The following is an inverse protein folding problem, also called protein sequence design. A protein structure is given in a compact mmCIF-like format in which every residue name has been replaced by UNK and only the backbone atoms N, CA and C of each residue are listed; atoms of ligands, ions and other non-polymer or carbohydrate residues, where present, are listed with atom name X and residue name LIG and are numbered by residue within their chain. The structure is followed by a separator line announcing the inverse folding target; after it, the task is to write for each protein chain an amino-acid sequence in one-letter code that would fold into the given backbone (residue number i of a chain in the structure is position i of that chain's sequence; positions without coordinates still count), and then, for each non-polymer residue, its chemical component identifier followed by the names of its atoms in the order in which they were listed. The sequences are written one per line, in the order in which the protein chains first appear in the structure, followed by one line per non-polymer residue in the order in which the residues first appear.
data_IF_834446697934
#
_entry.id   IF_834446697934
#
_cell.length_a   1.000
_cell.length_b   1.000
_cell.length_c   1.000
_cell.angle_alpha   90.00
_cell.angle_beta   90.00
_cell.angle_gamma   90.00
#
_symmetry.space_group_name_H-M   'P 1'
#
loop_
_entity.id
_entity.type
_entity.pdbx_description
1 polymer ?
2 water ?
#
# COMPACT_ATOMS: atom_id res chain seq x y z
N UNK A 4 5.16 7.38 -12.31
CA UNK A 4 6.60 7.17 -12.03
C UNK A 4 7.26 6.15 -12.97
N UNK A 5 8.57 5.95 -12.78
CA UNK A 5 9.40 5.03 -13.57
C UNK A 5 10.87 5.15 -13.11
N UNK A 6 11.16 6.24 -12.41
CA UNK A 6 12.46 6.51 -11.85
C UNK A 6 12.31 6.35 -10.34
N UNK A 7 13.32 6.71 -9.56
CA UNK A 7 13.19 6.62 -8.11
C UNK A 7 13.27 7.97 -7.41
N UNK A 8 12.36 8.17 -6.46
CA UNK A 8 12.28 9.41 -5.71
C UNK A 8 12.84 9.22 -4.32
N UNK A 9 13.26 10.33 -3.71
CA UNK A 9 13.82 10.29 -2.37
C UNK A 9 13.01 11.19 -1.44
N UNK A 10 12.81 10.74 -0.22
CA UNK A 10 12.07 11.50 0.76
C UNK A 10 12.61 11.19 2.14
N UNK A 11 12.74 12.23 2.96
CA UNK A 11 13.27 12.08 4.32
C UNK A 11 14.67 11.50 4.20
N UNK A 12 14.72 10.17 4.06
CA UNK A 12 15.97 9.46 3.89
C UNK A 12 15.68 8.15 3.16
N UNK A 13 14.40 7.88 2.95
CA UNK A 13 13.94 6.68 2.26
C UNK A 13 13.88 6.91 0.74
N UNK A 14 14.35 5.91 0.00
CA UNK A 14 14.36 5.95 -1.46
C UNK A 14 13.30 4.98 -1.94
N UNK A 15 12.40 5.45 -2.81
CA UNK A 15 11.29 4.61 -3.25
C UNK A 15 10.78 4.83 -4.67
N UNK A 16 9.85 3.95 -5.03
CA UNK A 16 9.16 3.95 -6.32
C UNK A 16 7.93 3.12 -6.00
N UNK A 17 6.84 3.79 -5.65
CA UNK A 17 5.62 3.09 -5.30
C UNK A 17 4.48 3.55 -6.19
N UNK A 18 4.07 2.67 -7.12
CA UNK A 18 3.00 2.95 -8.06
C UNK A 18 1.92 1.87 -7.94
N UNK A 19 0.66 2.25 -8.08
CA UNK A 19 -0.42 1.26 -7.93
C UNK A 19 -1.55 1.44 -8.93
N UNK A 20 -2.33 0.37 -9.10
CA UNK A 20 -3.53 0.44 -9.91
C UNK A 20 -4.61 0.56 -8.81
N UNK A 21 -5.49 1.52 -8.95
CA UNK A 21 -6.54 1.71 -7.96
C UNK A 21 -7.88 1.78 -8.67
N UNK A 22 -8.86 1.02 -8.16
CA UNK A 22 -10.19 1.03 -8.74
C UNK A 22 -11.25 0.95 -7.68
N UNK A 23 -12.35 1.68 -7.89
CA UNK A 23 -13.48 1.63 -7.00
C UNK A 23 -14.67 1.99 -7.88
N UNK A 24 -15.87 1.61 -7.48
CA UNK A 24 -17.04 1.93 -8.30
C UNK A 24 -18.21 2.53 -7.53
N UNK A 25 -19.15 3.14 -8.27
CA UNK A 25 -20.33 3.74 -7.68
C UNK A 25 -21.14 2.59 -7.10
N UNK A 26 -21.99 2.89 -6.11
CA UNK A 26 -22.84 1.89 -5.48
C UNK A 26 -23.69 1.24 -6.57
N UNK A 27 -23.96 -0.05 -6.45
CA UNK A 27 -24.77 -0.75 -7.43
C UNK A 27 -24.22 -0.57 -8.84
N UNK A 28 -23.02 -0.01 -8.93
CA UNK A 28 -22.39 0.23 -10.23
C UNK A 28 -23.18 1.17 -11.13
N UNK A 29 -24.09 1.94 -10.55
CA UNK A 29 -24.87 2.90 -11.32
C UNK A 29 -23.88 3.63 -12.23
N UNK A 30 -24.22 3.74 -13.52
CA UNK A 30 -23.36 4.41 -14.50
C UNK A 30 -23.54 5.91 -14.43
N UNK A 31 -23.15 6.51 -13.31
CA UNK A 31 -23.29 7.94 -13.12
C UNK A 31 -22.02 8.75 -13.40
N UNK A 32 -20.92 8.05 -13.66
CA UNK A 32 -19.67 8.74 -13.95
C UNK A 32 -19.61 9.23 -15.39
N UNK A 33 -20.32 10.32 -15.67
CA UNK A 33 -20.37 10.90 -17.01
C UNK A 33 -20.60 12.41 -16.93
N UNK A 34 -20.74 13.04 -18.09
CA UNK A 34 -20.97 14.46 -18.15
C UNK A 34 -20.16 15.22 -17.12
N UNK A 35 -20.75 16.29 -16.59
CA UNK A 35 -20.09 17.11 -15.60
C UNK A 35 -19.64 16.35 -14.35
N UNK A 36 -20.30 15.23 -14.06
CA UNK A 36 -19.96 14.41 -12.89
C UNK A 36 -18.57 13.83 -13.10
N UNK A 37 -18.34 13.25 -14.27
CA UNK A 37 -17.04 12.66 -14.59
C UNK A 37 -15.92 13.67 -14.47
N UNK A 38 -16.08 14.81 -15.14
CA UNK A 38 -15.07 15.85 -15.13
C UNK A 38 -14.76 16.39 -13.75
N UNK A 39 -15.80 16.63 -12.98
CA UNK A 39 -15.67 17.15 -11.63
C UNK A 39 -14.87 16.20 -10.76
N UNK A 40 -15.23 14.91 -10.82
CA UNK A 40 -14.54 13.88 -10.06
C UNK A 40 -13.03 13.97 -10.34
N UNK A 41 -12.67 14.11 -11.60
CA UNK A 41 -11.27 14.20 -11.97
C UNK A 41 -10.60 15.38 -11.30
N UNK A 42 -11.27 16.52 -11.25
CA UNK A 42 -10.69 17.70 -10.61
C UNK A 42 -10.49 17.42 -9.12
N UNK A 43 -11.50 16.83 -8.50
CA UNK A 43 -11.44 16.51 -7.07
C UNK A 43 -10.26 15.59 -6.78
N UNK A 44 -10.16 14.49 -7.53
CA UNK A 44 -9.06 13.54 -7.36
C UNK A 44 -7.71 14.24 -7.46
N UNK A 45 -7.55 15.03 -8.52
CA UNK A 45 -6.30 15.76 -8.70
C UNK A 45 -6.03 16.64 -7.51
N UNK A 46 -7.04 17.35 -7.04
CA UNK A 46 -6.85 18.22 -5.88
C UNK A 46 -6.42 17.40 -4.67
N UNK A 47 -7.05 16.23 -4.47
CA UNK A 47 -6.63 15.39 -3.34
C UNK A 47 -5.20 14.88 -3.57
N UNK A 48 -4.84 14.65 -4.83
CA UNK A 48 -3.50 14.15 -5.14
C UNK A 48 -2.44 15.17 -4.71
N UNK A 49 -2.67 16.45 -5.00
CA UNK A 49 -1.72 17.48 -4.58
C UNK A 49 -1.45 17.42 -3.08
N UNK A 50 -2.50 17.54 -2.31
CA UNK A 50 -2.43 17.50 -0.86
C UNK A 50 -1.60 16.34 -0.31
N UNK A 51 -1.79 15.15 -0.87
CA UNK A 51 -1.05 13.99 -0.37
C UNK A 51 0.15 13.63 -1.23
N UNK A 52 0.70 14.61 -1.94
CA UNK A 52 1.87 14.38 -2.79
C UNK A 52 1.72 13.05 -3.56
N UNK A 53 0.65 12.98 -4.33
CA UNK A 53 0.36 11.80 -5.15
C UNK A 53 0.44 12.27 -6.59
N UNK A 54 1.24 11.57 -7.39
CA UNK A 54 1.36 11.89 -8.80
C UNK A 54 0.44 10.94 -9.55
N UNK A 55 -0.39 11.46 -10.42
CA UNK A 55 -1.28 10.60 -11.18
C UNK A 55 -0.76 10.38 -12.58
N UNK A 56 -0.35 9.15 -12.84
CA UNK A 56 0.18 8.74 -14.14
C UNK A 56 -0.99 8.67 -15.15
N UNK A 57 -2.05 8.00 -14.73
CA UNK A 57 -3.22 7.85 -15.58
C UNK A 57 -4.50 7.70 -14.76
N UNK A 58 -5.57 8.30 -15.25
CA UNK A 58 -6.85 8.21 -14.56
C UNK A 58 -7.94 8.19 -15.60
N UNK A 59 -8.90 7.28 -15.45
CA UNK A 59 -9.96 7.22 -16.42
C UNK A 59 -11.21 6.58 -15.87
N UNK A 60 -12.33 7.14 -16.29
CA UNK A 60 -13.62 6.69 -15.86
C UNK A 60 -14.36 6.05 -17.02
N UNK A 61 -15.01 4.93 -16.75
CA UNK A 61 -15.78 4.28 -17.79
C UNK A 61 -17.18 4.07 -17.27
N UNK A 62 -17.81 5.18 -16.88
CA UNK A 62 -19.19 5.20 -16.40
C UNK A 62 -19.50 4.52 -15.07
N UNK A 63 -19.07 3.28 -14.89
CA UNK A 63 -19.35 2.59 -13.62
C UNK A 63 -18.12 2.29 -12.77
N UNK A 64 -17.01 2.95 -13.06
CA UNK A 64 -15.80 2.75 -12.26
C UNK A 64 -14.76 3.79 -12.59
N UNK A 65 -13.78 3.92 -11.71
CA UNK A 65 -12.72 4.87 -11.92
C UNK A 65 -11.44 4.12 -11.68
N UNK A 66 -10.53 4.23 -12.64
CA UNK A 66 -9.26 3.55 -12.50
C UNK A 66 -8.11 4.56 -12.46
N UNK A 67 -7.25 4.41 -11.47
CA UNK A 67 -6.11 5.30 -11.35
C UNK A 67 -4.77 4.54 -11.20
N UNK A 68 -3.79 4.97 -11.94
CA UNK A 68 -2.47 4.41 -11.82
C UNK A 68 -1.81 5.61 -11.16
N UNK A 69 -1.23 5.41 -9.98
CA UNK A 69 -0.63 6.52 -9.29
C UNK A 69 0.69 6.23 -8.60
N UNK A 70 1.59 7.21 -8.63
CA UNK A 70 2.88 7.05 -7.95
C UNK A 70 2.69 7.66 -6.58
N UNK A 71 2.80 6.85 -5.54
CA UNK A 71 2.56 7.29 -4.18
C UNK A 71 3.70 7.22 -3.17
N UNK A 72 3.91 8.33 -2.49
CA UNK A 72 4.91 8.47 -1.43
C UNK A 72 4.48 7.58 -0.28
N UNK A 73 5.26 6.56 0.07
CA UNK A 73 4.83 5.71 1.18
C UNK A 73 4.64 6.43 2.52
N UNK A 74 5.12 7.67 2.62
CA UNK A 74 4.97 8.38 3.89
C UNK A 74 3.47 8.59 4.16
N UNK A 75 2.76 9.11 3.17
CA UNK A 75 1.31 9.32 3.31
C UNK A 75 0.60 7.98 3.15
N UNK A 76 0.90 7.28 2.07
CA UNK A 76 0.28 5.97 1.87
C UNK A 76 -0.84 5.93 0.86
N UNK A 77 -1.08 4.75 0.34
CA UNK A 77 -2.13 4.55 -0.65
C UNK A 77 -3.54 4.53 -0.03
N UNK A 78 -3.72 3.85 1.10
CA UNK A 78 -5.04 3.78 1.74
C UNK A 78 -5.55 5.15 2.12
N UNK A 79 -4.67 5.95 2.70
CA UNK A 79 -4.98 7.30 3.11
C UNK A 79 -5.37 8.10 1.89
N UNK A 80 -4.74 7.83 0.76
CA UNK A 80 -5.08 8.56 -0.43
C UNK A 80 -6.48 8.14 -0.90
N UNK A 81 -6.75 6.85 -0.85
CA UNK A 81 -8.03 6.32 -1.28
C UNK A 81 -9.21 6.76 -0.38
N UNK A 82 -9.08 6.61 0.93
CA UNK A 82 -10.17 7.03 1.84
C UNK A 82 -10.48 8.52 1.66
N UNK A 83 -9.43 9.32 1.59
CA UNK A 83 -9.60 10.75 1.42
C UNK A 83 -10.19 11.08 0.05
N UNK A 84 -9.72 10.38 -0.98
CA UNK A 84 -10.21 10.63 -2.33
C UNK A 84 -11.69 10.31 -2.44
N UNK A 85 -12.10 9.21 -1.85
CA UNK A 85 -13.51 8.81 -1.89
C UNK A 85 -14.37 9.66 -0.95
N UNK A 86 -13.86 9.95 0.25
CA UNK A 86 -14.64 10.76 1.19
C UNK A 86 -14.87 12.14 0.60
N UNK A 87 -13.80 12.73 0.08
CA UNK A 87 -13.84 14.07 -0.49
C UNK A 87 -14.82 14.19 -1.68
N UNK A 88 -14.68 13.30 -2.66
CA UNK A 88 -15.51 13.32 -3.85
C UNK A 88 -16.97 12.95 -3.56
N UNK A 89 -17.19 12.07 -2.60
CA UNK A 89 -18.57 11.70 -2.27
C UNK A 89 -19.35 12.90 -1.74
N UNK A 90 -18.74 13.66 -0.84
CA UNK A 90 -19.39 14.82 -0.25
C UNK A 90 -19.54 15.93 -1.29
N UNK A 91 -18.50 16.16 -2.07
CA UNK A 91 -18.58 17.21 -3.08
C UNK A 91 -19.53 16.87 -4.22
N UNK A 92 -19.42 15.67 -4.78
CA UNK A 92 -20.29 15.29 -5.88
C UNK A 92 -21.76 15.20 -5.46
N UNK A 93 -22.02 14.73 -4.26
CA UNK A 93 -23.40 14.63 -3.77
C UNK A 93 -23.96 16.04 -3.49
N UNK A 94 -23.08 16.94 -3.06
CA UNK A 94 -23.48 18.29 -2.76
C UNK A 94 -23.73 19.13 -4.03
N UNK A 95 -22.97 18.87 -5.09
CA UNK A 95 -23.15 19.62 -6.33
C UNK A 95 -24.17 19.04 -7.29
N UNK A 96 -24.46 17.75 -7.16
CA UNK A 96 -25.43 17.10 -8.03
C UNK A 96 -26.52 16.43 -7.20
N UNK A 97 -27.75 16.92 -7.35
CA UNK A 97 -28.87 16.36 -6.61
C UNK A 97 -29.20 14.92 -7.00
N UNK A 98 -28.97 14.53 -8.25
CA UNK A 98 -29.30 13.15 -8.62
C UNK A 98 -28.36 12.12 -7.99
N UNK A 99 -27.26 12.59 -7.41
CA UNK A 99 -26.33 11.65 -6.77
C UNK A 99 -26.65 11.62 -5.29
N UNK A 100 -27.36 12.65 -4.84
CA UNK A 100 -27.74 12.76 -3.44
C UNK A 100 -29.11 12.16 -3.19
N UNK A 101 -30.14 12.71 -3.85
CA UNK A 101 -31.52 12.26 -3.65
C UNK A 101 -31.97 10.96 -4.29
N UNK A 102 -31.26 10.44 -5.28
CA UNK A 102 -31.64 9.11 -5.78
C UNK A 102 -31.11 8.52 -4.49
N UNK A 103 -30.10 7.66 -4.49
CA UNK A 103 -29.65 7.30 -3.15
C UNK A 103 -28.33 6.63 -2.88
N UNK A 104 -28.01 6.57 -1.56
CA UNK A 104 -27.64 6.50 -0.13
C UNK A 104 -26.21 7.01 0.08
N UNK A 105 -25.32 6.61 -0.81
CA UNK A 105 -23.92 7.00 -0.79
C UNK A 105 -23.47 6.91 -2.25
N UNK A 106 -22.39 7.60 -2.59
CA UNK A 106 -21.89 7.52 -3.95
C UNK A 106 -21.19 6.19 -4.15
N UNK A 107 -20.18 5.95 -3.31
CA UNK A 107 -19.39 4.72 -3.39
C UNK A 107 -19.86 3.62 -2.45
N UNK A 108 -19.17 2.48 -2.51
CA UNK A 108 -19.46 1.34 -1.66
C UNK A 108 -18.34 1.36 -0.64
N UNK A 109 -18.23 0.32 0.19
CA UNK A 109 -17.17 0.26 1.20
C UNK A 109 -15.98 -0.52 0.67
N UNK A 110 -15.86 -0.62 -0.64
CA UNK A 110 -14.79 -1.41 -1.25
C UNK A 110 -13.90 -0.70 -2.26
N UNK A 111 -12.67 -1.21 -2.41
CA UNK A 111 -11.75 -0.68 -3.42
C UNK A 111 -10.79 -1.78 -3.86
N UNK A 112 -10.14 -1.57 -5.01
CA UNK A 112 -9.18 -2.53 -5.55
C UNK A 112 -7.80 -1.86 -5.72
N UNK A 113 -6.77 -2.48 -5.14
CA UNK A 113 -5.42 -1.95 -5.19
C UNK A 113 -4.44 -3.01 -5.67
N UNK A 114 -3.62 -2.62 -6.64
CA UNK A 114 -2.65 -3.55 -7.21
C UNK A 114 -1.34 -2.85 -7.49
N UNK A 115 -0.23 -3.38 -6.95
CA UNK A 115 1.08 -2.77 -7.15
C UNK A 115 1.66 -2.98 -8.56
N UNK A 116 2.43 -1.99 -8.99
CA UNK A 116 3.05 -1.99 -10.31
C UNK A 116 4.54 -1.75 -10.16
N UNK A 117 5.34 -2.54 -10.84
CA UNK A 117 6.77 -2.32 -10.74
C UNK A 117 7.61 -3.42 -11.32
N UNK A 118 8.84 -3.05 -11.67
CA UNK A 118 9.76 -4.02 -12.22
C UNK A 118 10.77 -4.42 -11.17
N UNK A 119 11.25 -5.65 -11.26
CA UNK A 119 12.23 -6.18 -10.33
C UNK A 119 13.40 -5.23 -10.18
N UNK A 120 13.78 -4.92 -8.93
CA UNK A 120 14.91 -4.02 -8.67
C UNK A 120 16.12 -4.95 -8.64
N UNK A 121 17.19 -4.57 -9.32
CA UNK A 121 18.36 -5.42 -9.35
C UNK A 121 19.62 -4.60 -9.14
N UNK A 122 19.89 -3.72 -10.09
CA UNK A 122 21.06 -2.86 -10.02
C UNK A 122 20.81 -1.75 -9.02
N UNK A 123 19.57 -1.27 -8.97
CA UNK A 123 19.19 -0.20 -8.07
C UNK A 123 19.41 -0.61 -6.61
N UNK A 124 19.18 -1.88 -6.30
CA UNK A 124 19.39 -2.37 -4.94
C UNK A 124 20.86 -2.19 -4.60
N UNK A 125 21.70 -2.90 -5.34
CA UNK A 125 23.14 -2.82 -5.14
C UNK A 125 23.55 -1.35 -5.20
N UNK A 126 22.79 -0.56 -5.96
CA UNK A 126 23.08 0.87 -6.09
C UNK A 126 22.72 1.64 -4.83
N UNK A 127 21.54 1.37 -4.29
CA UNK A 127 21.03 2.02 -3.07
C UNK A 127 21.99 1.72 -1.93
N UNK A 128 22.30 0.43 -1.79
CA UNK A 128 23.20 -0.03 -0.74
C UNK A 128 24.49 0.76 -0.82
N UNK A 129 25.08 0.78 -2.01
CA UNK A 129 26.34 1.48 -2.20
C UNK A 129 26.27 3.00 -1.97
N UNK A 130 25.06 3.54 -1.84
CA UNK A 130 24.95 4.99 -1.60
C UNK A 130 25.35 5.34 -0.17
N UNK A 131 25.02 4.45 0.76
CA UNK A 131 25.36 4.61 2.17
C UNK A 131 26.51 3.64 2.34
N UNK A 132 26.62 2.72 1.37
CA UNK A 132 27.62 1.67 1.36
C UNK A 132 29.06 2.10 1.21
N UNK A 133 29.85 1.63 2.17
CA UNK A 133 31.26 1.89 2.18
C UNK A 133 31.92 0.84 3.06
N UNK B 3 -29.85 10.01 20.85
CA UNK B 3 -28.72 9.12 20.49
C UNK B 3 -29.05 7.62 20.36
N UNK B 4 -28.29 6.82 21.09
CA UNK B 4 -28.45 5.37 21.14
C UNK B 4 -28.34 4.72 19.77
N UNK B 5 -28.11 5.53 18.76
CA UNK B 5 -27.98 5.03 17.41
C UNK B 5 -26.77 4.13 17.45
N UNK B 6 -26.97 2.87 17.08
CA UNK B 6 -25.86 1.94 17.05
C UNK B 6 -25.43 1.93 15.59
N UNK B 7 -24.13 1.92 15.34
CA UNK B 7 -23.66 1.94 13.96
C UNK B 7 -22.75 0.78 13.57
N UNK B 8 -22.62 0.56 12.26
CA UNK B 8 -21.75 -0.46 11.72
C UNK B 8 -20.93 0.20 10.62
N UNK B 9 -19.67 -0.20 10.48
CA UNK B 9 -18.80 0.35 9.45
C UNK B 9 -18.13 -0.83 8.80
N UNK B 10 -18.11 -0.86 7.47
CA UNK B 10 -17.48 -1.96 6.79
C UNK B 10 -16.40 -1.41 5.90
N UNK B 11 -15.32 -2.18 5.78
CA UNK B 11 -14.18 -1.81 4.96
C UNK B 11 -13.69 -3.05 4.24
N UNK B 12 -13.97 -3.12 2.95
CA UNK B 12 -13.51 -4.26 2.17
C UNK B 12 -12.48 -3.82 1.14
N UNK B 13 -11.39 -4.56 1.06
CA UNK B 13 -10.34 -4.27 0.11
C UNK B 13 -9.92 -5.56 -0.60
N UNK B 14 -9.68 -5.44 -1.89
CA UNK B 14 -9.20 -6.57 -2.69
C UNK B 14 -7.86 -6.07 -3.18
N UNK B 15 -6.80 -6.80 -2.87
CA UNK B 15 -5.49 -6.31 -3.24
C UNK B 15 -4.36 -7.32 -3.49
N UNK B 16 -3.28 -6.79 -4.05
CA UNK B 16 -2.03 -7.49 -4.33
C UNK B 16 -1.01 -6.37 -4.21
N UNK B 17 -0.33 -6.32 -3.07
CA UNK B 17 0.63 -5.24 -2.86
C UNK B 17 1.96 -5.82 -2.45
N UNK B 18 2.82 -6.05 -3.44
CA UNK B 18 4.12 -6.62 -3.18
C UNK B 18 5.19 -5.57 -3.27
N UNK B 19 6.15 -5.64 -2.36
CA UNK B 19 7.23 -4.69 -2.30
C UNK B 19 8.59 -5.34 -2.09
N UNK B 20 9.63 -4.68 -2.59
CA UNK B 20 10.99 -5.11 -2.36
C UNK B 20 11.42 -4.12 -1.29
N UNK B 21 11.97 -4.61 -0.18
CA UNK B 21 12.41 -3.71 0.88
C UNK B 21 13.82 -4.06 1.38
N UNK B 22 14.68 -3.04 1.48
CA UNK B 22 16.02 -3.28 2.01
C UNK B 22 16.51 -2.04 2.74
N UNK B 23 17.23 -2.30 3.83
CA UNK B 23 17.80 -1.24 4.62
C UNK B 23 19.09 -1.83 5.15
N UNK B 24 19.97 -1.00 5.70
CA UNK B 24 21.26 -1.47 6.21
C UNK B 24 21.51 -1.01 7.64
N UNK B 25 22.40 -1.72 8.35
CA UNK B 25 22.72 -1.33 9.73
C UNK B 25 23.52 -0.03 9.64
N UNK B 26 23.69 0.69 10.74
CA UNK B 26 24.44 1.94 10.68
C UNK B 26 25.87 1.69 10.24
N UNK B 27 26.42 2.64 9.47
CA UNK B 27 27.79 2.52 8.98
C UNK B 27 27.93 1.29 8.10
N UNK B 28 26.87 0.49 7.99
CA UNK B 28 26.89 -0.70 7.16
C UNK B 28 27.83 -1.80 7.66
N UNK B 29 28.12 -1.77 8.96
CA UNK B 29 28.97 -2.78 9.57
C UNK B 29 28.33 -4.14 9.32
N UNK B 30 29.16 -5.09 8.85
CA UNK B 30 28.72 -6.45 8.53
C UNK B 30 28.41 -7.24 9.79
N UNK B 31 27.43 -6.76 10.55
CA UNK B 31 27.04 -7.39 11.80
C UNK B 31 25.91 -8.42 11.68
N UNK B 32 25.28 -8.51 10.52
CA UNK B 32 24.19 -9.45 10.32
C UNK B 32 24.71 -10.85 10.04
N UNK B 33 25.17 -11.50 11.09
CA UNK B 33 25.71 -12.85 10.99
C UNK B 33 25.41 -13.66 12.24
N UNK B 34 25.61 -14.96 12.14
CA UNK B 34 25.37 -15.84 13.27
C UNK B 34 24.07 -15.53 13.98
N UNK B 35 24.06 -15.76 15.29
CA UNK B 35 22.87 -15.51 16.08
C UNK B 35 22.09 -14.28 15.62
N UNK B 36 22.78 -13.14 15.56
CA UNK B 36 22.19 -11.87 15.15
C UNK B 36 21.29 -12.07 13.94
N UNK B 37 21.84 -12.66 12.89
CA UNK B 37 21.10 -12.90 11.67
C UNK B 37 19.82 -13.68 11.93
N UNK B 38 19.96 -14.85 12.54
CA UNK B 38 18.80 -15.68 12.81
C UNK B 38 17.77 -14.92 13.62
N UNK B 39 18.21 -14.33 14.72
CA UNK B 39 17.31 -13.57 15.58
C UNK B 39 16.60 -12.44 14.84
N UNK B 40 17.29 -11.84 13.87
CA UNK B 40 16.66 -10.74 13.12
C UNK B 40 15.48 -11.24 12.29
N UNK B 41 15.65 -12.40 11.65
CA UNK B 41 14.61 -12.96 10.81
C UNK B 41 13.44 -13.45 11.64
N UNK B 42 13.73 -13.96 12.83
CA UNK B 42 12.71 -14.44 13.74
C UNK B 42 11.80 -13.27 14.19
N UNK B 43 12.43 -12.18 14.62
CA UNK B 43 11.69 -10.99 15.05
C UNK B 43 10.80 -10.52 13.89
N UNK B 44 11.44 -10.21 12.77
CA UNK B 44 10.72 -9.74 11.61
C UNK B 44 9.53 -10.60 11.19
N UNK B 45 9.67 -11.93 11.25
CA UNK B 45 8.55 -12.81 10.92
C UNK B 45 7.41 -12.53 11.91
N UNK B 46 7.77 -12.38 13.18
CA UNK B 46 6.77 -12.12 14.21
C UNK B 46 6.02 -10.83 13.88
N UNK B 47 6.77 -9.78 13.54
CA UNK B 47 6.17 -8.50 13.17
C UNK B 47 5.27 -8.64 11.93
N UNK B 48 5.75 -9.36 10.92
CA UNK B 48 4.94 -9.54 9.73
C UNK B 48 3.62 -10.15 10.12
N UNK B 49 3.68 -11.18 10.96
CA UNK B 49 2.46 -11.82 11.40
C UNK B 49 1.49 -10.87 12.10
N UNK B 50 2.01 -9.86 12.79
CA UNK B 50 1.14 -8.90 13.50
C UNK B 50 0.51 -7.87 12.56
N UNK B 51 1.13 -7.66 11.40
CA UNK B 51 0.61 -6.65 10.48
C UNK B 51 0.07 -7.21 9.15
N UNK B 52 -0.36 -8.48 9.21
CA UNK B 52 -0.89 -9.18 8.04
C UNK B 52 0.00 -8.91 6.84
N UNK B 53 1.27 -9.23 7.03
CA UNK B 53 2.29 -9.08 6.01
C UNK B 53 2.78 -10.48 5.69
N UNK B 54 2.75 -10.86 4.43
CA UNK B 54 3.23 -12.18 4.04
C UNK B 54 4.65 -12.02 3.52
N UNK B 55 5.62 -12.57 4.24
CA UNK B 55 7.00 -12.50 3.80
C UNK B 55 7.23 -13.58 2.75
N UNK B 56 7.20 -13.19 1.48
CA UNK B 56 7.41 -14.13 0.38
C UNK B 56 8.87 -14.57 0.41
N UNK B 57 9.76 -13.62 0.66
CA UNK B 57 11.17 -13.94 0.72
C UNK B 57 12.04 -12.93 1.47
N UNK B 58 12.99 -13.46 2.23
CA UNK B 58 13.86 -12.65 3.04
C UNK B 58 15.26 -13.26 3.09
N UNK B 59 16.23 -12.53 2.58
CA UNK B 59 17.61 -13.01 2.61
C UNK B 59 18.44 -11.88 3.16
N UNK B 60 19.47 -12.23 3.93
CA UNK B 60 20.37 -11.25 4.51
C UNK B 60 21.75 -11.51 3.99
N UNK B 61 22.50 -10.44 3.73
CA UNK B 61 23.85 -10.64 3.29
C UNK B 61 24.63 -10.53 4.58
N UNK B 62 25.27 -9.39 4.79
CA UNK B 62 26.03 -9.19 6.03
C UNK B 62 25.90 -7.74 6.45
N UNK B 63 25.66 -6.90 5.47
CA UNK B 63 25.56 -5.47 5.69
C UNK B 63 24.21 -4.91 5.22
N UNK B 64 23.25 -5.80 5.00
CA UNK B 64 21.92 -5.36 4.58
C UNK B 64 20.94 -6.53 4.57
N UNK B 65 19.66 -6.21 4.54
CA UNK B 65 18.63 -7.22 4.49
C UNK B 65 17.72 -6.87 3.32
N UNK B 66 17.23 -7.90 2.64
CA UNK B 66 16.37 -7.68 1.50
C UNK B 66 15.09 -8.47 1.68
N UNK B 67 13.97 -7.76 1.64
CA UNK B 67 12.68 -8.40 1.83
C UNK B 67 11.74 -8.22 0.65
N UNK B 68 11.06 -9.31 0.31
CA UNK B 68 10.06 -9.28 -0.75
C UNK B 68 8.82 -9.73 0.01
N UNK B 69 7.78 -8.89 0.03
CA UNK B 69 6.60 -9.25 0.79
C UNK B 69 5.33 -8.58 0.32
N UNK B 70 4.20 -9.22 0.58
CA UNK B 70 2.92 -8.61 0.22
C UNK B 70 2.47 -7.95 1.51
N UNK B 71 2.12 -6.69 1.42
CA UNK B 71 1.73 -5.93 2.61
C UNK B 71 0.30 -5.42 2.60
N UNK B 72 -0.49 -5.82 3.57
CA UNK B 72 -1.88 -5.35 3.65
C UNK B 72 -1.83 -3.82 3.73
N UNK B 73 -2.34 -3.12 2.71
CA UNK B 73 -2.31 -1.65 2.72
C UNK B 73 -3.09 -0.95 3.84
N UNK B 74 -3.95 -1.68 4.57
CA UNK B 74 -4.69 -1.04 5.64
C UNK B 74 -3.74 -0.64 6.77
N UNK B 75 -2.62 -1.35 6.86
CA UNK B 75 -1.57 -1.06 7.85
C UNK B 75 -0.53 -0.24 7.10
N UNK B 76 -0.12 -0.76 5.93
CA UNK B 76 0.84 -0.04 5.10
C UNK B 76 2.30 -0.40 5.32
N UNK B 77 3.08 -0.27 4.24
CA UNK B 77 4.50 -0.59 4.22
C UNK B 77 5.36 0.16 5.23
N UNK B 78 5.09 1.46 5.43
CA UNK B 78 5.88 2.21 6.41
C UNK B 78 5.62 1.68 7.82
N UNK B 79 4.37 1.37 8.13
CA UNK B 79 4.02 0.86 9.45
C UNK B 79 4.86 -0.39 9.67
N UNK B 80 4.96 -1.20 8.63
CA UNK B 80 5.71 -2.44 8.72
C UNK B 80 7.23 -2.22 8.87
N UNK B 81 7.77 -1.33 8.05
CA UNK B 81 9.19 -1.07 8.11
C UNK B 81 9.59 -0.46 9.44
N UNK B 82 8.86 0.55 9.88
CA UNK B 82 9.19 1.19 11.15
C UNK B 82 9.01 0.22 12.33
N UNK B 83 8.02 -0.66 12.27
CA UNK B 83 7.83 -1.63 13.36
C UNK B 83 8.91 -2.70 13.32
N UNK B 84 9.24 -3.16 12.13
CA UNK B 84 10.28 -4.17 11.96
C UNK B 84 11.58 -3.62 12.50
N UNK B 85 11.97 -2.46 11.97
CA UNK B 85 13.20 -1.81 12.39
C UNK B 85 13.24 -1.54 13.88
N UNK B 86 12.23 -0.82 14.36
CA UNK B 86 12.18 -0.48 15.77
C UNK B 86 12.26 -1.66 16.72
N UNK B 87 11.51 -2.71 16.47
CA UNK B 87 11.58 -3.82 17.39
C UNK B 87 12.90 -4.58 17.25
N UNK B 88 13.31 -4.91 16.03
CA UNK B 88 14.56 -5.64 15.86
C UNK B 88 15.72 -4.80 16.41
N UNK B 89 15.64 -3.49 16.26
CA UNK B 89 16.71 -2.66 16.79
C UNK B 89 16.72 -2.72 18.32
N UNK B 90 15.54 -2.68 18.93
CA UNK B 90 15.46 -2.71 20.39
C UNK B 90 15.90 -4.04 21.00
N UNK B 91 15.33 -5.13 20.51
CA UNK B 91 15.67 -6.45 21.05
C UNK B 91 17.13 -6.84 20.82
N UNK B 92 17.63 -6.64 19.61
CA UNK B 92 18.99 -7.01 19.27
C UNK B 92 20.06 -6.32 20.12
N UNK B 93 19.93 -5.02 20.32
CA UNK B 93 20.88 -4.29 21.13
C UNK B 93 20.85 -4.78 22.59
N UNK B 94 19.69 -5.26 23.03
CA UNK B 94 19.52 -5.76 24.40
C UNK B 94 20.09 -7.16 24.53
N UNK B 95 20.09 -7.90 23.42
CA UNK B 95 20.58 -9.27 23.43
C UNK B 95 22.05 -9.42 23.02
N UNK B 96 22.57 -8.42 22.31
CA UNK B 96 23.95 -8.46 21.85
C UNK B 96 24.68 -7.19 22.25
N UNK B 97 25.62 -7.33 23.17
CA UNK B 97 26.38 -6.19 23.66
C UNK B 97 27.25 -5.52 22.59
N UNK B 98 27.83 -6.30 21.68
CA UNK B 98 28.69 -5.69 20.66
C UNK B 98 27.90 -4.76 19.76
N UNK B 99 26.57 -4.85 19.86
CA UNK B 99 25.71 -4.02 19.06
C UNK B 99 25.33 -2.72 19.81
N UNK B 100 24.89 -2.83 21.06
CA UNK B 100 24.48 -1.65 21.81
C UNK B 100 25.57 -0.66 22.17
N UNK B 101 26.80 -1.15 22.34
CA UNK B 101 27.90 -0.28 22.73
C UNK B 101 28.75 0.23 21.57
N UNK B 102 28.94 -0.61 20.55
CA UNK B 102 29.74 -0.25 19.39
C UNK B 102 28.96 0.53 18.34
N UNK B 103 27.68 0.73 18.58
CA UNK B 103 26.85 1.49 17.65
C UNK B 103 25.82 2.33 18.41
N UNK B 104 25.51 3.53 17.90
CA UNK B 104 24.55 4.46 18.52
C UNK B 104 23.11 4.02 18.26
N UNK B 105 22.90 3.40 17.10
CA UNK B 105 21.60 2.89 16.67
C UNK B 105 21.93 1.68 15.84
N UNK B 106 20.95 0.81 15.59
CA UNK B 106 21.23 -0.37 14.78
C UNK B 106 21.08 -0.02 13.32
N UNK B 107 19.96 0.62 12.99
CA UNK B 107 19.70 1.01 11.63
C UNK B 107 19.89 2.50 11.43
N UNK B 108 19.56 2.97 10.25
CA UNK B 108 19.68 4.38 9.93
C UNK B 108 18.25 4.82 9.69
N UNK B 109 18.07 6.09 9.38
CA UNK B 109 16.75 6.63 9.12
C UNK B 109 16.41 6.29 7.66
N UNK B 110 17.33 5.61 6.99
CA UNK B 110 17.17 5.25 5.60
C UNK B 110 16.76 3.80 5.29
N UNK B 111 16.07 3.63 4.18
CA UNK B 111 15.63 2.33 3.73
C UNK B 111 15.24 2.49 2.28
N UNK B 112 15.18 1.38 1.55
CA UNK B 112 14.82 1.41 0.15
C UNK B 112 13.49 0.68 -0.05
N UNK B 113 12.60 1.29 -0.83
CA UNK B 113 11.30 0.70 -1.09
C UNK B 113 10.91 0.81 -2.55
N UNK B 114 10.37 -0.26 -3.09
CA UNK B 114 9.99 -0.23 -4.49
C UNK B 114 8.94 -1.30 -4.74
N UNK B 115 7.79 -0.88 -5.24
CA UNK B 115 6.71 -1.79 -5.52
C UNK B 115 7.05 -2.64 -6.75
N UNK B 116 6.59 -3.88 -6.74
CA UNK B 116 6.78 -4.80 -7.84
C UNK B 116 5.37 -5.27 -8.13
N UNK B 117 5.06 -5.61 -9.38
CA UNK B 117 3.70 -6.00 -9.67
C UNK B 117 3.44 -7.32 -10.34
N UNK B 118 3.43 -8.39 -9.54
CA UNK B 118 3.14 -9.71 -10.06
C UNK B 118 1.64 -9.88 -10.16
N UNK B 119 0.99 -9.02 -10.95
CA UNK B 119 -0.46 -9.08 -11.12
C UNK B 119 -0.96 -8.51 -12.44
N UNK B 120 -1.81 -9.28 -13.14
CA UNK B 120 -2.40 -8.91 -14.44
C UNK B 120 -3.26 -7.64 -14.44
N UNK B 121 -4.36 -7.71 -15.18
CA UNK B 121 -5.31 -6.59 -15.31
C UNK B 121 -6.72 -7.12 -15.55
N UNK B 122 -6.79 -8.36 -16.01
CA UNK B 122 -8.08 -9.01 -16.25
C UNK B 122 -8.65 -9.28 -14.88
N UNK B 123 -7.85 -8.96 -13.86
CA UNK B 123 -8.25 -9.11 -12.48
C UNK B 123 -9.20 -7.97 -12.19
N UNK B 124 -8.85 -6.78 -12.67
CA UNK B 124 -9.65 -5.58 -12.48
C UNK B 124 -11.09 -5.84 -12.96
N UNK B 125 -11.21 -6.17 -14.25
CA UNK B 125 -12.49 -6.46 -14.89
C UNK B 125 -13.31 -7.41 -14.02
N UNK B 126 -12.65 -8.43 -13.49
CA UNK B 126 -13.31 -9.40 -12.63
C UNK B 126 -13.83 -8.72 -11.37
N UNK B 127 -13.03 -7.84 -10.79
CA UNK B 127 -13.42 -7.11 -9.59
C UNK B 127 -14.71 -6.36 -9.87
N UNK B 128 -14.71 -5.61 -10.96
CA UNK B 128 -15.87 -4.85 -11.38
C UNK B 128 -17.05 -5.76 -11.67
N UNK B 129 -16.89 -6.62 -12.66
CA UNK B 129 -17.95 -7.54 -13.06
C UNK B 129 -18.58 -8.24 -11.86
N UNK B 130 -17.80 -8.43 -10.81
CA UNK B 130 -18.28 -9.08 -9.61
C UNK B 130 -18.90 -8.16 -8.58
N UNK B 131 -19.04 -6.88 -8.92
CA UNK B 131 -19.64 -5.91 -8.01
C UNK B 131 -21.17 -6.06 -8.00
N UNK B 132 -21.80 -5.42 -7.03
CA UNK B 132 -23.25 -5.49 -6.86
C UNK B 132 -24.02 -4.57 -7.79
N UNK B 133 -25.28 -4.30 -7.44
CA UNK B 133 -26.16 -3.42 -8.19
C UNK B 133 -27.62 -3.57 -7.75
N UNK B 134 -27.84 -3.64 -6.44
CA UNK B 134 -29.19 -3.79 -5.85
C UNK B 134 -29.68 -5.23 -5.99
N UNK B 135 -29.34 -5.83 -7.12
CA UNK B 135 -29.70 -7.21 -7.44
C UNK B 135 -28.38 -7.99 -7.55
N UNK B 136 -27.70 -8.15 -6.41
CA UNK B 136 -26.43 -8.87 -6.34
C UNK B 136 -26.44 -10.13 -5.47
N UNK B 137 -27.63 -10.59 -5.02
CA UNK B 137 -27.63 -11.80 -4.18
C UNK B 137 -26.38 -12.68 -4.26
N UNK B 138 -26.20 -13.35 -5.40
CA UNK B 138 -25.07 -14.25 -5.59
C UNK B 138 -23.81 -13.57 -6.14
N UNK B 139 -22.86 -14.39 -6.57
CA UNK B 139 -21.61 -13.94 -7.16
C UNK B 139 -20.82 -12.84 -6.44
N UNK B 140 -21.21 -12.49 -5.22
CA UNK B 140 -20.44 -11.46 -4.52
C UNK B 140 -19.72 -12.11 -3.35
N UNK B 141 -20.48 -12.49 -2.31
CA UNK B 141 -19.88 -13.16 -1.16
C UNK B 141 -19.30 -14.49 -1.66
N UNK B 142 -19.50 -14.72 -2.95
CA UNK B 142 -18.99 -15.90 -3.63
C UNK B 142 -17.60 -15.55 -4.12
N UNK B 143 -17.49 -14.42 -4.82
CA UNK B 143 -16.20 -13.97 -5.33
C UNK B 143 -15.27 -13.61 -4.18
N UNK B 144 -15.82 -13.07 -3.10
CA UNK B 144 -15.03 -12.71 -1.92
C UNK B 144 -14.42 -13.94 -1.26
N UNK B 145 -15.28 -14.89 -0.86
CA UNK B 145 -14.82 -16.11 -0.21
C UNK B 145 -13.81 -16.86 -1.07
N UNK B 146 -13.84 -16.58 -2.37
CA UNK B 146 -12.92 -17.20 -3.32
C UNK B 146 -11.51 -16.63 -3.19
N UNK B 147 -11.43 -15.36 -2.77
CA UNK B 147 -10.16 -14.67 -2.62
C UNK B 147 -9.34 -15.18 -1.43
N UNK B 148 -8.02 -15.01 -1.50
CA UNK B 148 -7.14 -15.47 -0.44
C UNK B 148 -6.92 -14.53 0.73
N UNK B 149 -6.61 -15.13 1.88
CA UNK B 149 -6.33 -14.37 3.09
C UNK B 149 -4.89 -14.58 3.54
N UNK B 150 -4.37 -13.64 4.31
CA UNK B 150 -3.00 -13.70 4.80
C UNK B 150 -2.84 -14.74 5.91
N UNK B 151 -2.09 -15.79 5.56
CA UNK B 151 -1.79 -16.94 6.43
C UNK B 151 -1.96 -16.81 7.95
N UNK B 152 -1.17 -15.93 8.58
CA UNK B 152 -1.22 -15.74 10.04
C UNK B 152 -0.41 -16.83 10.75
#
# INVERSE_FOLDING_TARGET
MSNAVLYKSNHNVVYSCKYHIVWCPKYRRKVLVGAVEMRLKEIIQEVAKELRVEIIEMQTDKDHIHILADIDPSFGVMKFIKTAKGRSSRILRQEFNHLKTKLPTLWTNSCFISTVGGAPLNVVKQYIENQQNSNRPKQKEKWKSYVDNLQTKAL
MSNAVLYKSNHNVVYSCKYHIVWCPKYRRKVLVGAVEMRLKEIIQEVAKELRVEIIEMQTDKDHIHILADIDPSFGVMKFIKTAKGRSSRILRQEFNHLKTKLPTLWTNSCFISTVGGAPLNVVKQYIENQQNSNRPKQKEKWKSYVDNLQTKAL
#
